data_IF_466071115564
#
_entry.id   IF_466071115564
#
_cell.length_a   1.000
_cell.length_b   1.000
_cell.length_c   1.000
_cell.angle_alpha   90.00
_cell.angle_beta   90.00
_cell.angle_gamma   90.00
#
_symmetry.space_group_name_H-M   'P 1'
#
loop_
_entity.id
_entity.type
_entity.pdbx_description
1 polymer ?
#
# COMPACT_ATOMS: atom_id res chain seq x y z
N UNK A 1 10.20 -15.35 -50.09
CA UNK A 1 9.41 -15.16 -48.85
C UNK A 1 10.53 -15.52 -47.48
N UNK A 2 10.85 -14.56 -46.82
CA UNK A 2 11.93 -14.87 -45.74
C UNK A 2 11.09 -14.98 -44.81
N UNK A 3 11.15 -16.09 -43.54
CA UNK A 3 11.19 -16.41 -42.66
C UNK A 3 11.09 -15.67 -41.04
N UNK A 4 10.73 -14.54 -41.29
CA UNK A 4 11.11 -13.50 -40.01
C UNK A 4 10.75 -14.57 -39.18
N UNK A 5 11.65 -14.99 -38.43
CA UNK A 5 11.73 -15.72 -36.80
C UNK A 5 11.37 -14.71 -36.02
N UNK A 6 9.73 -14.92 -35.51
CA UNK A 6 9.35 -14.34 -34.84
C UNK A 6 9.87 -14.91 -33.16
N UNK A 7 10.48 -13.72 -32.49
CA UNK A 7 10.70 -13.52 -31.31
C UNK A 7 9.74 -13.30 -30.32
N UNK A 8 9.76 -15.03 -29.92
CA UNK A 8 8.91 -15.17 -28.51
C UNK A 8 9.20 -14.94 -27.01
N UNK A 9 8.31 -14.40 -26.48
CA UNK A 9 8.83 -14.19 -24.76
C UNK A 9 7.70 -15.17 -24.62
N UNK A 10 8.21 -16.23 -23.56
CA UNK A 10 7.46 -16.86 -23.13
C UNK A 10 7.99 -17.23 -21.24
N UNK A 11 6.58 -17.04 -20.63
CA UNK A 11 6.79 -17.20 -19.35
C UNK A 11 6.69 -18.56 -18.92
N UNK A 12 7.23 -19.02 -17.41
CA UNK A 12 7.13 -20.20 -17.02
C UNK A 12 6.27 -20.44 -15.72
N UNK A 13 5.27 -20.97 -16.05
CA UNK A 13 4.31 -20.63 -14.87
C UNK A 13 4.06 -22.42 -13.97
N UNK A 14 3.27 -22.37 -12.68
CA UNK A 14 3.15 -24.45 -12.48
C UNK A 14 2.10 -24.72 -13.55
N UNK A 15 1.69 -24.29 -14.58
CA UNK A 15 1.25 -24.95 -15.83
C UNK A 15 1.43 -25.36 -16.77
N UNK A 16 2.97 -24.60 -17.09
CA UNK A 16 3.56 -24.58 -18.05
C UNK A 16 4.29 -23.10 -18.63
N UNK A 17 5.00 -23.26 -20.14
CA UNK A 17 4.83 -21.93 -20.76
C UNK A 17 3.99 -21.62 -21.07
N UNK A 18 3.69 -20.60 -20.94
CA UNK A 18 3.13 -19.66 -21.43
C UNK A 18 3.38 -18.32 -22.63
N UNK A 19 3.38 -17.70 -23.65
CA UNK A 19 3.24 -17.14 -24.05
C UNK A 19 3.02 -15.48 -23.41
N UNK A 20 3.86 -14.28 -23.29
CA UNK A 20 3.79 -13.16 -23.10
C UNK A 20 2.14 -12.27 -23.07
N UNK A 21 2.00 -12.15 -24.13
CA UNK A 21 0.49 -12.12 -24.79
C UNK A 21 -0.87 -12.60 -23.71
N UNK A 22 -0.51 -13.69 -23.51
CA UNK A 22 -1.41 -14.47 -22.70
C UNK A 22 -1.55 -14.45 -21.16
N UNK A 23 -0.47 -13.27 -20.55
CA UNK A 23 -0.29 -12.93 -19.33
C UNK A 23 -1.39 -12.33 -18.99
N UNK A 24 -2.02 -11.76 -17.80
CA UNK A 24 -3.06 -10.72 -17.43
C UNK A 24 -1.73 -9.24 -17.68
N UNK A 25 -3.32 -8.13 -17.79
CA UNK A 25 -2.39 -6.97 -18.00
C UNK A 25 -0.95 -6.46 -17.58
N UNK A 26 -1.60 -6.27 -16.05
CA UNK A 26 -0.50 -6.24 -15.48
C UNK A 26 0.71 -6.68 -15.65
N UNK A 27 0.70 -7.85 -15.69
CA UNK A 27 2.43 -8.49 -15.44
C UNK A 27 2.37 -8.30 -17.02
N UNK A 28 1.97 -8.13 -18.11
CA UNK A 28 2.92 -7.64 -19.09
C UNK A 28 3.16 -6.18 -19.08
N UNK A 29 2.55 -5.00 -18.68
CA UNK A 29 2.96 -3.81 -18.61
C UNK A 29 3.97 -3.75 -17.39
N UNK A 30 4.13 -4.80 -16.58
CA UNK A 30 4.91 -4.35 -15.81
C UNK A 30 6.65 -4.93 -16.36
N UNK A 31 6.35 -6.18 -17.25
CA UNK A 31 7.50 -6.58 -18.02
C UNK A 31 8.25 -6.00 -19.03
N UNK A 32 6.85 -4.93 -19.67
CA UNK A 32 7.27 -4.65 -20.66
C UNK A 32 8.24 -3.43 -20.35
N UNK A 33 7.64 -2.42 -19.48
CA UNK A 33 8.45 -1.28 -18.72
C UNK A 33 10.55 -1.73 -18.31
N UNK A 34 10.37 -2.87 -17.04
CA UNK A 34 11.23 -3.26 -16.64
C UNK A 34 12.05 -3.51 -17.75
N UNK A 35 11.70 -4.42 -19.12
CA UNK A 35 12.53 -4.69 -20.32
C UNK A 35 13.32 -3.42 -20.67
N UNK A 36 12.43 -2.68 -21.17
CA UNK A 36 12.54 -1.02 -21.62
C UNK A 36 14.15 -0.35 -20.50
N UNK A 37 13.87 -0.50 -19.57
CA UNK A 37 14.64 0.34 -18.94
C UNK A 37 15.58 -0.32 -18.56
N UNK A 38 16.05 -1.87 -18.50
CA UNK A 38 17.22 -2.44 -18.45
C UNK A 38 17.76 -2.62 -19.97
N UNK A 39 17.27 -2.62 -21.17
CA UNK A 39 17.41 -2.03 -22.31
C UNK A 39 18.69 -1.04 -22.44
N UNK A 40 17.35 0.09 -21.80
CA UNK A 40 18.76 1.59 -21.75
C UNK A 40 19.98 1.29 -21.15
N UNK A 41 19.01 0.66 -19.67
CA UNK A 41 20.77 0.82 -19.20
C UNK A 41 21.98 0.08 -19.75
N UNK A 42 21.63 -0.67 -20.36
CA UNK A 42 22.59 -1.82 -21.29
C UNK A 42 23.10 -0.77 -22.53
N UNK A 43 22.53 0.08 -22.99
CA UNK A 43 22.61 0.84 -23.77
C UNK A 43 23.76 2.40 -23.30
N UNK A 44 23.23 2.35 -22.32
CA UNK A 44 23.55 3.37 -21.45
C UNK A 44 25.32 3.03 -20.96
N UNK A 45 25.34 2.19 -20.48
CA UNK A 45 26.43 1.70 -19.97
C UNK A 45 27.21 0.74 -20.48
N UNK A 46 27.70 0.66 -21.85
CA UNK A 46 27.73 -0.52 -22.66
C UNK A 46 29.02 -1.59 -21.95
N UNK A 47 30.07 -0.42 -21.01
CA UNK A 47 31.50 -1.44 -20.95
C UNK A 47 30.99 -1.48 -19.28
N UNK A 48 29.80 -1.37 -18.67
CA UNK A 48 29.87 -2.07 -17.25
C UNK A 48 29.71 -3.45 -17.41
N UNK A 49 29.99 -4.39 -16.30
CA UNK A 49 29.84 -5.82 -15.91
C UNK A 49 28.77 -6.09 -15.63
N UNK A 50 27.95 -4.69 -14.79
CA UNK A 50 26.08 -5.59 -14.55
C UNK A 50 25.46 -3.75 -15.08
N UNK A 51 24.84 -3.67 -15.98
CA UNK A 51 24.23 -2.36 -16.38
C UNK A 51 23.10 -2.10 -15.47
N UNK A 52 22.65 -2.78 -14.85
CA UNK A 52 21.45 -2.98 -13.98
C UNK A 52 21.63 -2.22 -12.88
N UNK A 53 22.74 -2.47 -12.17
CA UNK A 53 23.62 -2.29 -11.45
C UNK A 53 23.72 -0.73 -10.97
N UNK A 54 24.50 0.07 -12.18
CA UNK A 54 24.39 1.41 -12.34
C UNK A 54 23.66 2.54 -12.07
N UNK A 55 24.09 3.57 -12.27
CA UNK A 55 23.49 4.48 -11.38
C UNK A 55 22.16 5.25 -12.39
N UNK A 56 20.95 5.08 -11.84
CA UNK A 56 20.02 5.92 -12.76
C UNK A 56 18.79 6.83 -11.72
N UNK A 57 17.92 7.13 -12.22
CA UNK A 57 16.96 7.94 -11.81
C UNK A 57 15.34 7.37 -12.77
N UNK A 58 14.68 7.03 -11.96
CA UNK A 58 13.35 6.74 -12.49
C UNK A 58 12.19 7.08 -12.34
N UNK A 59 11.38 7.91 -13.02
CA UNK A 59 9.95 8.13 -12.26
C UNK A 59 8.98 7.38 -12.72
N UNK A 60 8.15 6.42 -11.89
CA UNK A 60 6.80 6.10 -12.15
C UNK A 60 5.74 5.96 -11.46
N UNK A 61 4.71 6.74 -12.50
CA UNK A 61 3.23 7.12 -12.01
C UNK A 61 2.08 5.92 -12.28
N UNK A 62 1.79 5.81 -10.99
CA UNK A 62 0.84 4.74 -10.73
C UNK A 62 1.42 3.55 -10.62
N UNK A 63 2.68 2.98 -10.21
CA UNK A 63 2.99 1.64 -10.18
C UNK A 63 2.49 0.31 -9.66
N UNK A 64 1.31 0.64 -9.20
CA UNK A 64 0.31 -0.35 -9.21
C UNK A 64 -0.80 -0.58 -9.81
N UNK A 65 -0.59 -0.20 -10.81
CA UNK A 65 -1.97 -0.23 -11.64
C UNK A 65 -1.67 -1.88 -12.23
N UNK A 66 -2.70 -2.21 -12.11
CA UNK A 66 -3.80 -3.32 -12.46
C UNK A 66 -2.51 -4.53 -12.03
N UNK A 67 -1.99 -4.26 -10.92
CA UNK A 67 -0.92 -5.50 -10.29
C UNK A 67 -1.80 -6.17 -9.77
N UNK A 68 -1.89 -7.60 -9.57
CA UNK A 68 -2.31 -8.30 -8.59
C UNK A 68 -1.66 -8.16 -7.02
N UNK A 69 -2.51 -7.84 -5.87
CA UNK A 69 -1.80 -7.82 -4.49
C UNK A 69 -0.29 -8.30 -4.40
N UNK A 70 -0.33 -9.81 -4.50
CA UNK A 70 1.04 -10.46 -4.08
C UNK A 70 1.78 -9.66 -4.93
N UNK A 71 1.77 -9.13 -6.41
CA UNK A 71 3.07 -8.72 -6.62
C UNK A 71 3.42 -6.95 -5.94
N UNK A 72 2.45 -6.79 -5.64
CA UNK A 72 2.32 -5.08 -4.89
C UNK A 72 2.91 -5.04 -3.22
N UNK A 73 3.20 -6.34 -2.66
CA UNK A 73 3.86 -6.42 -1.42
C UNK A 73 5.10 -7.16 -1.88
N UNK A 74 5.51 -7.29 -2.84
CA UNK A 74 7.08 -7.77 -3.74
C UNK A 74 7.89 -7.00 -4.66
N UNK A 75 7.24 -6.01 -5.10
CA UNK A 75 7.59 -4.97 -6.17
C UNK A 75 8.81 -4.26 -5.86
N UNK A 76 8.55 -3.66 -5.21
CA UNK A 76 9.70 -2.41 -4.34
C UNK A 76 10.81 -3.04 -4.05
N UNK A 77 10.64 -4.13 -3.47
CA UNK A 77 12.23 -5.10 -2.78
C UNK A 77 12.57 -6.04 -3.84
N UNK A 78 11.82 -6.45 -4.92
CA UNK A 78 12.44 -6.87 -6.41
C UNK A 78 13.21 -5.57 -7.25
N UNK A 79 12.42 -4.52 -6.99
CA UNK A 79 13.01 -3.17 -7.93
C UNK A 79 14.18 -2.98 -7.32
N UNK A 80 14.46 -2.73 -6.44
CA UNK A 80 15.48 -2.50 -5.13
C UNK A 80 16.61 -3.55 -5.39
N UNK A 81 16.56 -4.61 -5.37
CA UNK A 81 17.42 -5.71 -5.91
C UNK A 81 17.99 -6.17 -7.30
N UNK A 82 17.34 -5.54 -7.78
CA UNK A 82 17.87 -5.72 -9.55
C UNK A 82 18.35 -4.43 -9.89
N UNK A 83 17.83 -3.60 -9.41
CA UNK A 83 18.61 -2.21 -9.70
C UNK A 83 19.12 -1.29 -8.60
N UNK A 84 20.13 -1.73 -7.65
CA UNK A 84 20.91 -1.38 -6.85
C UNK A 84 21.37 0.05 -6.42
N UNK A 85 21.84 0.78 -7.71
CA UNK A 85 22.15 1.84 -7.75
C UNK A 85 21.07 2.74 -8.57
N UNK A 86 19.97 2.28 -9.28
CA UNK A 86 18.98 3.08 -9.13
C UNK A 86 18.20 3.55 -8.50
N UNK A 87 17.75 5.10 -8.06
CA UNK A 87 16.53 5.82 -7.29
C UNK A 87 15.36 5.70 -8.21
N UNK A 88 14.17 4.66 -7.69
CA UNK A 88 13.04 4.96 -8.15
C UNK A 88 11.98 6.22 -7.27
N UNK A 89 11.81 6.98 -7.99
CA UNK A 89 10.26 7.78 -7.33
C UNK A 89 8.76 7.49 -7.75
N UNK A 90 8.19 6.73 -7.03
CA UNK A 90 7.14 6.30 -7.65
C UNK A 90 5.64 6.92 -6.76
N UNK A 91 4.77 6.63 -7.82
CA UNK A 91 3.50 7.05 -7.39
C UNK A 91 2.25 5.83 -7.02
N UNK A 92 2.01 5.69 -6.05
CA UNK A 92 1.13 4.41 -5.90
C UNK A 92 -0.34 4.90 -4.98
N UNK A 93 -1.38 4.55 -5.55
CA UNK A 93 -2.61 4.25 -4.78
C UNK A 93 -3.10 2.86 -3.62
N UNK A 94 -2.03 2.04 -3.93
CA UNK A 94 -2.13 1.09 -3.20
C UNK A 94 -1.57 0.65 -1.72
N UNK A 95 -2.68 0.70 -0.77
CA UNK A 95 -1.96 0.66 0.88
C UNK A 95 -0.82 -0.44 0.63
N UNK A 96 -1.01 -1.57 -0.35
CA UNK A 96 0.42 -2.71 -0.11
C UNK A 96 1.44 -2.55 -0.41
N UNK A 97 1.41 -1.62 -1.23
CA UNK A 97 2.62 -1.09 -1.98
C UNK A 97 3.19 -0.12 -0.10
N UNK A 98 2.40 1.38 0.71
CA UNK A 98 3.12 1.45 1.11
C UNK A 98 3.42 0.67 2.07
N UNK A 99 2.41 -0.22 2.49
CA UNK A 99 3.11 -1.39 3.89
C UNK A 99 4.29 -2.11 3.08
N UNK A 100 4.37 -2.44 2.26
CA UNK A 100 5.76 -2.96 1.53
C UNK A 100 6.93 -2.16 1.31
N UNK A 101 6.91 -1.02 1.26
CA UNK A 101 7.57 0.19 1.21
C UNK A 101 9.15 0.07 2.52
N UNK A 102 8.85 -1.00 3.24
CA UNK A 102 9.95 -0.59 4.59
C UNK A 102 11.05 0.43 4.86
N UNK A 103 11.60 0.67 3.32
CA UNK A 103 13.17 0.96 4.02
C UNK A 103 12.59 2.38 2.50
N UNK A 104 11.74 2.73 2.26
CA UNK A 104 11.68 3.46 0.91
C UNK A 104 11.41 5.43 2.31
N UNK A 105 11.48 5.87 1.87
CA UNK A 105 11.01 7.52 1.54
C UNK A 105 9.44 7.77 1.53
N UNK A 106 8.52 7.53 2.08
CA UNK A 106 6.94 7.73 1.72
C UNK A 106 6.81 9.32 2.09
N UNK A 107 6.36 10.15 0.85
CA UNK A 107 5.76 10.92 0.71
C UNK A 107 3.93 10.86 0.44
N UNK A 108 3.27 11.54 1.51
CA UNK A 108 1.87 11.60 1.68
C UNK A 108 1.37 13.39 0.72
N UNK A 109 0.57 12.73 -0.46
CA UNK A 109 0.06 13.88 -0.97
C UNK A 109 -1.27 13.97 -1.10
N UNK A 110 -1.35 15.23 -0.10
CA UNK A 110 -3.20 15.55 0.17
C UNK A 110 -4.07 16.81 -0.73
N UNK A 111 -4.60 16.32 -1.58
CA UNK A 111 -5.83 17.66 -2.16
C UNK A 111 -6.71 18.45 -0.95
N UNK A 112 -6.02 19.67 -1.09
CA UNK A 112 -6.97 20.63 -0.15
C UNK A 112 -7.04 21.40 -0.80
N UNK A 113 -8.62 21.53 -1.30
CA UNK A 113 -9.49 23.19 -2.10
C UNK A 113 -8.44 22.68 -3.61
N UNK A 114 -8.08 23.82 -3.98
CA UNK A 114 -7.33 23.96 -4.95
C UNK A 114 -5.89 24.07 -5.08
N UNK A 115 -4.95 23.74 -3.78
CA UNK A 115 -3.98 23.47 -3.83
C UNK A 115 -3.68 21.50 -3.42
N UNK A 116 -2.47 21.28 -3.64
CA UNK A 116 -1.69 19.95 -2.82
C UNK A 116 -1.02 20.29 -1.51
N UNK A 117 -1.19 19.10 -0.49
CA UNK A 117 -0.14 19.77 0.62
C UNK A 117 0.46 18.65 0.62
N UNK A 118 2.18 18.51 0.68
CA UNK A 118 3.03 17.89 0.99
C UNK A 118 3.11 17.45 2.32
N UNK A 119 3.44 16.32 2.76
CA UNK A 119 3.57 15.85 4.13
C UNK A 119 4.46 14.38 3.57
N UNK A 120 5.91 15.35 4.20
CA UNK A 120 7.27 14.84 4.32
C UNK A 120 7.65 14.33 5.73
N UNK A 121 6.62 13.75 6.92
CA UNK A 121 7.01 13.39 7.96
C UNK A 121 8.08 12.45 8.15
N UNK A 122 9.46 13.09 8.16
CA UNK A 122 10.24 12.12 8.56
C UNK A 122 11.00 12.05 9.68
N UNK A 123 9.68 11.72 11.06
CA UNK A 123 9.82 11.62 12.03
C UNK A 123 8.63 11.17 12.66
N UNK A 124 7.66 10.81 11.98
CA UNK A 124 6.17 10.32 12.62
C UNK A 124 5.41 8.85 11.98
N UNK A 125 6.27 7.91 11.65
CA UNK A 125 5.10 7.05 11.11
C UNK A 125 6.47 6.27 10.57
N UNK A 126 6.79 5.38 11.69
CA UNK A 126 7.53 3.82 10.98
C UNK A 126 6.04 2.86 10.82
N UNK A 127 5.84 2.55 9.31
CA UNK A 127 4.63 1.96 8.77
C UNK A 127 5.54 0.61 8.77
N UNK A 128 6.84 0.28 9.22
CA UNK A 128 7.65 -0.80 9.44
C UNK A 128 6.99 -1.93 10.33
N UNK A 129 6.23 -3.27 10.11
CA UNK A 129 5.38 -3.91 11.01
C UNK A 129 4.26 -3.56 10.96
N UNK A 130 3.37 -2.91 10.37
CA UNK A 130 1.86 -1.99 10.44
C UNK A 130 1.44 -3.32 9.30
N UNK A 131 0.03 -3.59 10.53
CA UNK A 131 -1.10 -4.47 9.55
C UNK A 131 -1.61 -3.30 8.45
N UNK A 132 -1.75 -4.03 7.57
CA UNK A 132 -2.67 -3.79 6.19
C UNK A 132 -3.96 -2.54 6.97
N UNK A 133 -4.48 -2.89 7.71
CA UNK A 133 -5.73 -2.55 7.90
C UNK A 133 -5.26 -1.13 8.98
N UNK A 134 -3.95 -1.49 10.21
CA UNK A 134 -3.19 0.19 10.53
C UNK A 134 -3.00 1.47 9.63
N UNK A 135 -2.34 0.54 8.29
CA UNK A 135 -2.38 1.48 6.93
C UNK A 135 -3.39 2.28 6.64
N UNK A 136 -4.60 1.52 6.27
CA UNK A 136 -5.86 1.90 5.83
C UNK A 136 -6.53 3.03 6.57
N UNK A 137 -5.99 3.09 8.14
CA UNK A 137 -6.98 3.65 9.13
C UNK A 137 -5.86 4.77 9.63
N UNK A 138 -4.75 5.10 9.11
CA UNK A 138 -3.98 5.66 9.34
C UNK A 138 -4.59 7.15 8.88
N UNK A 139 -3.32 8.40 8.72
CA UNK A 139 -3.48 9.58 8.03
C UNK A 139 -3.01 9.27 6.86
N UNK A 140 -2.63 8.30 6.33
CA UNK A 140 -1.73 8.03 5.35
C UNK A 140 -3.42 7.78 4.36
N UNK A 141 -4.44 6.94 4.51
CA UNK A 141 -5.83 6.40 3.44
C UNK A 141 -6.65 6.84 4.08
N UNK A 142 -6.58 7.03 5.56
CA UNK A 142 -7.96 8.18 6.65
C UNK A 142 -9.36 7.19 6.95
N UNK A 143 -9.04 5.93 6.10
CA UNK A 143 -10.68 5.04 6.18
C UNK A 143 -10.59 5.44 8.24
N UNK A 144 -11.91 5.64 8.61
CA UNK A 144 -12.55 5.52 9.77
C UNK A 144 -12.73 3.70 9.93
N UNK A 145 -13.34 2.83 9.00
CA UNK A 145 -12.67 1.52 9.44
C UNK A 145 -12.65 0.47 8.08
N UNK A 146 -11.76 -0.84 7.99
CA UNK A 146 -11.62 -1.54 7.24
C UNK A 146 -13.10 -2.08 7.38
N UNK A 147 -13.82 -2.50 7.78
CA UNK A 147 -15.05 -3.38 7.53
C UNK A 147 -15.85 -2.99 6.28
N UNK A 148 -17.07 -3.64 5.40
CA UNK A 148 -17.78 -3.13 5.09
C UNK A 148 -18.62 -1.74 5.17
N UNK A 149 -19.02 -0.85 4.22
CA UNK A 149 -19.52 -0.05 4.48
C UNK A 149 -20.98 -0.21 5.32
N UNK A 150 -21.48 -0.61 5.56
CA UNK A 150 -22.90 -1.22 6.32
C UNK A 150 -22.56 -0.92 7.35
N UNK A 151 -21.51 -1.03 8.08
CA UNK A 151 -21.05 -1.34 9.26
C UNK A 151 -20.38 0.06 10.10
N UNK A 152 -20.28 1.00 9.20
CA UNK A 152 -19.81 2.87 9.82
C UNK A 152 -20.81 3.22 10.44
N UNK A 153 -21.72 3.04 10.43
CA UNK A 153 -22.95 3.66 11.32
C UNK A 153 -23.00 2.93 12.91
N UNK A 154 -22.22 2.02 13.28
CA UNK A 154 -22.52 1.09 14.34
C UNK A 154 -20.95 1.69 14.63
N UNK A 155 -20.13 1.33 14.09
CA UNK A 155 -18.62 1.74 14.29
C UNK A 155 -18.35 3.15 14.57
N UNK A 156 -19.19 3.54 13.84
CA UNK A 156 -18.74 5.16 14.42
C UNK A 156 -19.85 5.75 15.70
N UNK A 157 -21.16 4.75 15.89
CA UNK A 157 -21.88 5.46 17.53
C UNK A 157 -21.00 4.77 18.36
N UNK A 158 -20.40 3.26 17.96
CA UNK A 158 -19.23 2.86 18.99
C UNK A 158 -18.20 4.14 19.61
N UNK A 159 -17.66 4.43 18.61
CA UNK A 159 -16.77 5.53 18.52
C UNK A 159 -17.00 6.36 19.63
N UNK A 160 -18.00 6.87 19.27
CA UNK A 160 -18.66 8.42 19.70
C UNK A 160 -18.90 8.04 21.16
N UNK A 161 -19.75 7.25 21.30
CA UNK A 161 -19.81 6.69 22.82
C UNK A 161 -18.24 6.53 23.76
N UNK A 162 -18.14 5.38 23.09
CA UNK A 162 -16.84 5.33 24.07
C UNK A 162 -15.69 6.74 24.26
N UNK A 163 -15.57 7.90 23.08
CA UNK A 163 -15.00 9.12 22.96
C UNK A 163 -15.66 9.86 24.32
N UNK A 164 -16.81 9.88 25.10
CA UNK A 164 -17.54 10.64 26.16
C UNK A 164 -16.65 10.51 27.39
N UNK A 165 -16.69 11.84 27.98
CA UNK A 165 -15.89 11.79 29.38
C UNK A 165 -16.45 10.90 30.46
N UNK A 166 -18.07 10.73 30.47
CA UNK A 166 -18.96 9.77 30.95
C UNK A 166 -19.38 9.08 30.06
N UNK A 167 -19.90 7.71 30.42
CA UNK A 167 -20.41 6.78 30.04
C UNK A 167 -21.70 6.51 31.03
N UNK A 168 -22.85 6.64 30.52
CA UNK A 168 -24.25 6.50 30.99
C UNK A 168 -24.37 4.57 31.38
N UNK A 169 -25.76 4.27 31.98
CA UNK A 169 -26.13 3.17 32.07
C UNK A 169 -26.84 3.01 30.33
N UNK A 170 -27.14 4.16 29.91
CA UNK A 170 -28.17 4.06 28.64
C UNK A 170 -27.11 3.39 27.57
N UNK A 171 -25.88 4.17 27.70
CA UNK A 171 -24.75 4.32 26.37
C UNK A 171 -24.40 2.90 26.29
N UNK A 172 -24.39 1.91 28.27
CA UNK A 172 -23.67 1.03 28.24
C UNK A 172 -24.86 -0.62 27.46
N UNK A 173 -26.41 0.23 27.33
CA UNK A 173 -26.58 -1.07 26.61
C UNK A 173 -26.85 -0.61 25.28
N UNK A 174 -26.69 0.31 24.95
CA UNK A 174 -26.89 1.13 23.24
C UNK A 174 -25.48 0.30 22.45
N UNK A 175 -24.17 -0.26 23.41
CA UNK A 175 -22.89 -0.94 22.95
C UNK A 175 -23.15 -2.39 22.92
N UNK A 176 -24.14 -2.43 23.79
CA UNK A 176 -24.27 -4.11 23.82
C UNK A 176 -25.38 -4.75 23.08
N UNK A 177 -26.15 -3.60 22.29
CA UNK A 177 -27.05 -3.57 21.11
C UNK A 177 -26.28 -3.72 20.22
N UNK A 178 -25.61 -2.48 19.73
CA UNK A 178 -24.41 -2.69 18.96
C UNK A 178 -23.59 -3.92 18.92
N UNK A 179 -23.02 -4.21 20.03
CA UNK A 179 -22.05 -5.51 19.92
C UNK A 179 -22.78 -6.78 19.12
N UNK A 180 -24.15 -6.91 19.99
CA UNK A 180 -24.98 -7.74 19.52
C UNK A 180 -25.28 -7.86 17.76
N UNK A 181 -25.79 -6.64 17.42
CA UNK A 181 -25.69 -6.68 15.75
C UNK A 181 -24.44 -6.70 14.80
N UNK A 182 -23.64 -6.53 15.89
CA UNK A 182 -22.17 -6.87 15.12
C UNK A 182 -21.91 -8.24 15.03
N UNK A 183 -22.12 -8.99 16.39
CA UNK A 183 -21.91 -10.22 16.31
C UNK A 183 -22.77 -11.11 15.43
N UNK A 184 -24.53 -10.74 15.14
CA UNK A 184 -25.36 -11.71 14.63
C UNK A 184 -25.01 -11.15 12.91
N UNK A 185 -23.66 -10.70 12.48
CA UNK A 185 -23.42 -10.63 10.92
C UNK A 185 -22.09 -11.08 10.98
N UNK A 186 -22.13 -12.48 11.67
CA UNK A 186 -20.64 -12.96 11.50
C UNK A 186 -19.41 -11.95 11.89
N UNK A 187 -19.20 -11.08 12.81
CA UNK A 187 -18.29 -10.01 12.90
C UNK A 187 -17.02 -10.98 13.73
N UNK A 188 -16.11 -11.39 13.84
CA UNK A 188 -14.96 -11.65 14.81
C UNK A 188 -14.69 -10.29 14.90
N UNK A 189 -15.13 -9.56 15.98
CA UNK A 189 -14.30 -8.53 16.43
C UNK A 189 -13.29 -8.65 17.69
N UNK A 190 -12.15 -9.03 17.03
CA UNK A 190 -11.08 -9.35 17.76
C UNK A 190 -10.77 -8.50 18.95
N UNK A 191 -10.66 -9.05 20.05
CA UNK A 191 -10.87 -8.22 21.41
C UNK A 191 -9.69 -6.87 21.48
N UNK A 192 -8.38 -7.70 20.46
CA UNK A 192 -6.95 -7.05 20.60
C UNK A 192 -6.82 -5.63 19.61
N UNK A 193 -8.25 -5.34 18.69
CA UNK A 193 -8.30 -3.93 17.86
C UNK A 193 -8.33 -2.90 18.67
N UNK A 194 -9.41 -3.40 19.33
CA UNK A 194 -9.60 -1.22 20.40
C UNK A 194 -8.44 -1.20 20.79
N UNK A 195 -7.62 -2.00 21.53
CA UNK A 195 -6.71 -1.13 22.14
C UNK A 195 -5.48 -0.89 21.71
N UNK A 196 -4.81 -1.61 20.56
CA UNK A 196 -4.23 -1.13 19.79
C UNK A 196 -4.40 0.58 18.90
N UNK A 197 -5.11 0.19 18.82
CA UNK A 197 -6.10 1.60 17.93
C UNK A 197 -6.39 3.13 18.76
N UNK A 198 -6.52 2.41 20.34
CA UNK A 198 -6.54 3.73 20.94
C UNK A 198 -5.14 4.21 21.53
N UNK A 199 -4.43 3.28 21.57
CA UNK A 199 -2.62 3.48 21.88
C UNK A 199 -2.10 4.17 20.94
N UNK A 200 -2.56 4.09 19.68
CA UNK A 200 -2.32 4.51 18.43
C UNK A 200 -2.64 6.16 18.10
N UNK A 201 -4.44 6.57 18.77
CA UNK A 201 -4.81 7.49 18.84
C UNK A 201 -4.04 8.67 19.90
N UNK A 202 -4.02 7.88 21.32
CA UNK A 202 -3.59 8.57 22.09
C UNK A 202 -2.06 8.96 21.89
N UNK A 203 -1.22 8.31 21.12
CA UNK A 203 -0.06 8.18 21.19
C UNK A 203 0.17 9.43 19.82
N UNK A 204 -0.19 9.41 19.17
CA UNK A 204 -0.69 10.50 18.04
C UNK A 204 -1.80 12.14 18.46
N UNK A 205 -2.52 11.98 19.46
CA UNK A 205 -2.84 13.02 20.17
C UNK A 205 -1.85 13.64 21.49
N UNK A 206 -1.25 12.80 21.89
CA UNK A 206 0.19 13.40 22.67
C UNK A 206 1.16 14.18 21.84
N UNK A 207 1.68 13.85 21.09
CA UNK A 207 2.72 13.79 19.92
C UNK A 207 2.00 15.72 19.78
N UNK A 208 0.49 15.48 18.73
CA UNK A 208 -0.09 17.09 18.68
C UNK A 208 -0.16 18.14 19.72
N UNK A 209 0.01 17.71 21.12
CA UNK A 209 -0.50 18.46 21.90
C UNK A 209 1.11 19.48 22.58
N UNK A 210 2.38 18.96 22.11
CA UNK A 210 3.58 18.69 22.52
C UNK A 210 4.38 19.64 21.81
N UNK A 211 3.54 20.15 20.32
CA UNK A 211 4.02 21.35 19.61
C UNK A 211 3.19 22.74 19.74
#
# INVERSE_FOLDING_TARGET
TENQTKAIIQAKTPYGWVDMKDLSLGYQTLIAWMVDLAARLFDRYPDSKNPLAEPAIVLVDEIDLHLHPKWQRNLISHLTTIFSQTQFIVTAHSPLIVQSAEDANIVLLKREGDHVKIYNNKDEEVIQGWRIDQVLTSDLFGLESTRPPKYDKYLIRKKEILNKKRITKKDEKELEEIGRKLDEMNIVVGEQHHDALEALQKAAAVLKSNR
#
